data_IF_447889422839
#
_entry.id   IF_447889422839
#
_cell.length_a   1.000
_cell.length_b   1.000
_cell.length_c   1.000
_cell.angle_alpha   90.00
_cell.angle_beta   90.00
_cell.angle_gamma   90.00
#
_symmetry.space_group_name_H-M   'P 1'
#
loop_
_entity.id
_entity.type
_entity.pdbx_description
1 polymer ?
#
# COMPACT_ATOMS: atom_id res chain seq x y z
N UNK A 1 -0.74 -17.02 10.97
CA UNK A 1 -1.47 -15.97 11.52
C UNK A 1 -3.25 -16.69 11.59
N UNK A 2 -3.94 -16.04 12.45
CA UNK A 2 -5.10 -16.60 12.45
C UNK A 2 -6.05 -16.61 11.31
N UNK A 3 -6.38 -15.76 10.74
CA UNK A 3 -6.49 -15.49 9.15
C UNK A 3 -6.40 -15.66 8.28
N UNK A 4 -6.64 -16.59 7.19
CA UNK A 4 -6.02 -17.27 6.31
C UNK A 4 -6.43 -16.44 4.92
N UNK A 5 -7.28 -15.54 4.91
CA UNK A 5 -7.04 -14.71 3.70
C UNK A 5 -6.33 -13.13 3.89
N UNK A 6 -6.32 -12.81 5.31
CA UNK A 6 -5.00 -11.92 5.78
C UNK A 6 -3.62 -12.50 5.78
N UNK A 7 -3.39 -13.30 5.69
CA UNK A 7 -2.21 -14.08 5.88
C UNK A 7 -2.01 -14.44 4.31
N UNK A 8 -2.55 -14.41 3.32
CA UNK A 8 -2.61 -14.18 1.86
C UNK A 8 -2.04 -12.98 1.37
N UNK A 9 -3.27 -11.75 1.86
CA UNK A 9 -2.62 -10.54 1.39
C UNK A 9 -1.19 -10.42 1.53
N UNK A 10 -0.48 -10.71 3.33
CA UNK A 10 0.52 -9.97 3.31
C UNK A 10 1.43 -11.15 2.94
N UNK A 11 1.26 -12.18 2.20
CA UNK A 11 2.50 -12.70 1.54
C UNK A 11 2.28 -12.17 0.01
N UNK A 12 1.21 -11.77 -0.57
CA UNK A 12 0.81 -10.77 -1.57
C UNK A 12 1.87 -9.60 -1.18
N UNK A 13 1.72 -9.15 -0.58
CA UNK A 13 2.99 -7.79 -0.28
C UNK A 13 3.85 -8.33 -0.66
N UNK A 14 4.66 -9.54 0.26
CA UNK A 14 5.82 -9.93 0.18
C UNK A 14 6.41 -10.08 -1.24
N UNK A 15 5.55 -10.78 -1.56
CA UNK A 15 6.15 -11.40 -2.90
C UNK A 15 5.59 -10.16 -4.11
N UNK A 16 5.25 -9.31 -4.05
CA UNK A 16 5.36 -7.85 -4.89
C UNK A 16 6.39 -7.38 -4.73
N UNK A 17 6.58 -7.55 -3.64
CA UNK A 17 7.94 -6.57 -2.81
C UNK A 17 9.66 -6.95 -3.68
N UNK A 18 9.53 -8.59 -3.13
CA UNK A 18 10.48 -9.25 -3.94
C UNK A 18 10.52 -9.45 -4.93
N UNK A 19 9.65 -9.05 -6.24
CA UNK A 19 9.81 -8.81 -7.44
C UNK A 19 10.86 -7.67 -8.14
N UNK A 20 9.90 -6.34 -7.13
CA UNK A 20 10.52 -4.97 -7.57
C UNK A 20 11.57 -4.98 -7.07
N UNK A 21 12.31 -5.27 -5.86
CA UNK A 21 13.10 -5.01 -4.95
C UNK A 21 14.91 -5.11 -5.83
N UNK A 22 15.02 -5.93 -6.87
CA UNK A 22 16.27 -6.12 -7.59
C UNK A 22 16.40 -4.66 -8.59
N UNK A 23 15.57 -4.07 -9.03
CA UNK A 23 15.46 -3.19 -9.73
C UNK A 23 15.44 -1.82 -8.85
N UNK A 24 14.97 -1.14 -7.74
CA UNK A 24 14.98 -0.35 -7.06
C UNK A 24 16.46 0.11 -6.36
N UNK A 25 16.96 -1.24 -5.92
CA UNK A 25 18.53 -1.54 -5.60
C UNK A 25 19.40 -1.49 -6.52
N UNK A 26 18.94 -1.49 -8.12
CA UNK A 26 20.13 -1.18 -9.45
C UNK A 26 20.16 0.29 -9.50
N UNK A 27 19.37 1.53 -8.63
CA UNK A 27 18.81 2.28 -9.17
C UNK A 27 20.06 3.72 -8.20
N UNK A 28 20.88 4.30 -9.02
CA UNK A 28 21.74 5.75 -8.23
C UNK A 28 20.57 6.24 -7.10
N UNK A 29 21.56 6.83 -6.40
CA UNK A 29 20.77 8.28 -5.34
C UNK A 29 19.49 9.35 -6.48
N UNK A 30 20.54 9.75 -7.86
CA UNK A 30 20.10 10.45 -8.76
C UNK A 30 18.98 9.90 -9.22
N UNK A 31 19.30 8.62 -10.10
CA UNK A 31 18.02 7.97 -10.76
C UNK A 31 16.83 7.70 -9.79
N UNK A 32 16.80 7.52 -8.61
CA UNK A 32 16.00 7.04 -7.39
C UNK A 32 15.41 8.87 -7.31
N UNK A 33 15.53 9.28 -6.70
CA UNK A 33 14.63 11.02 -7.01
C UNK A 33 14.33 11.38 -8.14
N UNK A 34 14.74 10.86 -9.48
CA UNK A 34 14.53 11.61 -11.18
C UNK A 34 12.93 11.33 -11.07
N UNK A 35 12.92 12.96 -11.62
CA UNK A 35 11.11 13.19 -12.18
C UNK A 35 11.53 12.71 -13.41
N UNK A 36 10.90 11.55 -14.38
CA UNK A 36 10.42 11.98 -15.47
C UNK A 36 9.79 12.83 -16.54
N UNK A 37 9.02 13.60 -15.61
CA UNK A 37 7.79 14.31 -15.85
C UNK A 37 7.69 15.62 -14.85
N UNK A 38 7.72 16.38 -15.49
CA UNK A 38 7.04 17.98 -14.23
C UNK A 38 5.71 17.65 -13.76
N UNK A 39 5.50 17.52 -12.46
CA UNK A 39 4.55 17.20 -12.06
C UNK A 39 3.67 15.32 -11.52
N UNK A 40 4.97 14.64 -11.80
CA UNK A 40 4.86 13.49 -11.68
C UNK A 40 6.20 13.10 -10.57
N UNK A 41 5.69 12.62 -9.94
CA UNK A 41 6.42 11.84 -8.64
C UNK A 41 7.65 10.47 -9.08
N UNK A 42 8.90 10.70 -8.42
CA UNK A 42 9.99 9.93 -8.54
C UNK A 42 9.69 8.59 -8.49
N UNK A 43 10.28 7.79 -8.53
CA UNK A 43 10.56 5.92 -8.15
C UNK A 43 10.51 6.60 -6.19
N UNK A 44 11.60 6.93 -5.66
CA UNK A 44 12.23 7.24 -4.55
C UNK A 44 10.45 8.04 -3.92
N UNK A 45 9.62 9.01 -4.55
CA UNK A 45 8.44 9.51 -3.83
C UNK A 45 7.42 8.47 -3.63
N UNK A 46 7.35 7.53 -5.11
CA UNK A 46 6.02 6.71 -5.11
C UNK A 46 6.35 5.79 -3.62
N UNK A 47 7.77 5.11 -3.63
CA UNK A 47 8.04 4.22 -2.45
C UNK A 47 7.83 4.68 -1.03
N UNK A 48 8.07 6.29 -0.98
CA UNK A 48 7.60 7.15 0.02
C UNK A 48 5.86 6.55 0.31
N UNK A 49 5.45 6.65 -0.39
CA UNK A 49 3.77 7.13 0.02
C UNK A 49 3.60 5.94 0.08
N UNK A 50 4.18 4.66 -0.32
CA UNK A 50 3.68 3.11 -0.07
C UNK A 50 3.73 3.27 1.79
N UNK A 51 4.73 4.04 2.26
CA UNK A 51 5.40 4.11 3.63
C UNK A 51 4.09 5.12 4.45
N UNK A 52 3.67 5.94 3.97
CA UNK A 52 2.61 6.85 4.01
C UNK A 52 1.36 5.97 4.33
N UNK A 53 0.84 5.35 3.45
CA UNK A 53 -0.37 4.58 3.34
C UNK A 53 -0.49 3.42 4.33
N UNK A 54 0.86 2.65 4.49
CA UNK A 54 0.74 1.17 5.47
C UNK A 54 0.79 2.44 6.79
N UNK A 55 1.73 2.89 7.27
CA UNK A 55 1.43 4.02 8.48
C UNK A 55 -0.25 4.55 9.11
N UNK A 56 -0.14 5.04 7.81
CA UNK A 56 -1.99 5.43 8.17
C UNK A 56 -3.03 4.29 8.39
N UNK A 57 -2.94 3.01 7.46
CA UNK A 57 -3.47 2.01 8.18
C UNK A 57 -3.42 1.25 9.53
N UNK A 58 -1.83 1.72 9.79
CA UNK A 58 -1.38 1.13 11.09
C UNK A 58 -2.04 1.87 12.05
N UNK A 59 -2.62 2.89 11.76
CA UNK A 59 -2.93 4.28 13.02
C UNK A 59 -4.38 3.75 12.92
N UNK A 60 -5.07 3.83 11.58
CA UNK A 60 -6.57 3.04 11.41
C UNK A 60 -7.30 1.68 11.63
N UNK A 61 -5.97 0.72 12.08
CA UNK A 61 -6.40 -0.44 12.83
C UNK A 61 -6.27 -0.18 14.32
N UNK A 62 -5.20 0.66 15.26
CA UNK A 62 -5.37 0.31 16.25
C UNK A 62 -6.59 1.36 16.72
N UNK A 63 -7.26 1.99 16.13
CA UNK A 63 -8.50 2.62 16.24
C UNK A 63 -9.84 1.63 16.26
N UNK A 64 -9.84 0.91 15.01
CA UNK A 64 -10.76 0.26 14.61
C UNK A 64 -10.84 -0.60 16.12
N UNK A 65 -10.04 -1.13 16.64
CA UNK A 65 -10.47 -2.21 17.69
C UNK A 65 -10.89 -1.55 18.96
N UNK A 66 -11.74 -0.79 18.92
CA UNK A 66 -12.64 -0.18 19.70
C UNK A 66 -13.81 -0.73 19.10
N UNK A 67 -14.15 -1.72 17.99
CA UNK A 67 -14.71 -2.59 17.67
C UNK A 67 -14.81 -3.85 17.50
N UNK A 68 -14.03 -4.42 17.92
CA UNK A 68 -13.85 -5.92 18.25
C UNK A 68 -14.78 -6.43 19.39
N UNK A 69 -15.42 -5.65 20.46
CA UNK A 69 -16.72 -6.44 21.18
C UNK A 69 -17.72 -6.68 20.00
N UNK A 70 -17.87 -5.31 19.32
CA UNK A 70 -19.41 -5.69 18.37
C UNK A 70 -19.15 -6.56 17.16
N UNK A 71 -17.77 -6.75 16.79
CA UNK A 71 -17.53 -7.64 15.39
C UNK A 71 -17.54 -8.85 16.33
N UNK A 72 -17.35 -9.02 17.53
CA UNK A 72 -17.54 -10.44 18.21
C UNK A 72 -19.02 -10.64 18.49
N UNK A 73 -20.04 -9.81 18.34
CA UNK A 73 -21.39 -10.31 18.63
C UNK A 73 -21.81 -10.34 16.89
N UNK A 74 -21.18 -10.02 15.94
CA UNK A 74 -21.43 -10.47 14.84
C UNK A 74 -20.77 -11.31 13.68
N UNK A 75 -19.93 -12.50 14.76
CA UNK A 75 -19.22 -13.54 14.35
C UNK A 75 -19.20 -14.38 13.25
N UNK A 76 -20.88 -14.75 13.56
CA UNK A 76 -21.65 -15.71 13.17
C UNK A 76 -22.29 -15.33 11.65
N UNK A 77 -22.10 -14.19 11.31
CA UNK A 77 -22.77 -12.98 9.98
C UNK A 77 -22.04 -13.27 8.93
N UNK A 78 -22.65 -13.65 7.84
CA UNK A 78 -21.77 -13.72 6.40
C UNK A 78 -21.14 -12.07 6.21
N UNK A 79 -19.86 -12.47 5.64
CA UNK A 79 -18.90 -11.07 5.38
C UNK A 79 -17.92 -11.07 3.82
N UNK A 80 -17.88 -10.38 3.17
CA UNK A 80 -16.92 -10.13 2.23
C UNK A 80 -15.71 -10.22 2.39
N UNK A 81 -14.78 -11.14 1.89
CA UNK A 81 -13.28 -11.72 2.08
C UNK A 81 -12.62 -10.59 0.94
N UNK A 82 -13.69 -10.08 0.17
CA UNK A 82 -12.21 -9.80 -1.03
C UNK A 82 -13.30 -8.31 -1.87
N UNK A 83 -12.13 -7.55 -2.30
CA UNK A 83 -12.42 -5.98 -2.56
C UNK A 83 -11.70 -5.73 -4.08
N UNK A 84 -12.39 -5.92 -5.05
CA UNK A 84 -11.90 -5.13 -6.74
C UNK A 84 -10.95 -4.17 -6.69
N UNK A 85 -10.12 -4.00 -8.00
CA UNK A 85 -8.67 -2.98 -7.99
C UNK A 85 -10.02 -1.54 -8.18
N UNK A 86 -10.29 -1.23 -7.13
CA UNK A 86 -11.28 0.71 -7.33
C UNK A 86 -9.74 1.14 -7.84
N UNK A 87 -8.76 0.80 -8.12
CA UNK A 87 -7.59 1.67 -9.07
C UNK A 87 -8.14 1.97 -10.60
N UNK A 88 -7.91 0.70 -11.02
CA UNK A 88 -8.17 0.10 -12.27
C UNK A 88 -9.82 0.55 -12.79
N UNK A 89 -10.90 0.30 -11.96
CA UNK A 89 -12.53 0.84 -12.03
C UNK A 89 -12.59 2.50 -12.09
N UNK A 90 -11.42 3.32 -11.15
CA UNK A 90 -11.79 5.01 -11.25
C UNK A 90 -11.02 4.97 -12.66
N UNK A 91 -9.78 4.52 -13.30
CA UNK A 91 -9.43 5.19 -14.28
C UNK A 91 -10.13 4.90 -15.68
N UNK A 92 -10.61 3.62 -15.67
CA UNK A 92 -11.17 3.47 -16.80
C UNK A 92 -12.57 3.96 -16.69
N UNK A 93 -13.37 4.65 -15.78
CA UNK A 93 -14.81 5.40 -15.36
C UNK A 93 -14.24 7.03 -15.67
N UNK A 94 -12.70 7.31 -15.10
CA UNK A 94 -12.93 8.88 -15.46
C UNK A 94 -11.23 9.21 -16.31
N UNK A 95 -10.69 8.50 -16.95
CA UNK A 95 -9.84 8.19 -18.42
C UNK A 95 -8.70 8.91 -17.19
N UNK A 96 -8.44 8.84 -15.79
CA UNK A 96 -7.27 9.54 -15.63
C UNK A 96 -7.06 8.36 -14.13
N UNK A 97 -6.04 8.46 -13.39
CA UNK A 97 -5.42 8.12 -12.47
C UNK A 97 -5.97 8.84 -11.24
N UNK A 98 -6.16 8.25 -9.86
CA UNK A 98 -6.78 9.12 -8.57
C UNK A 98 -5.96 10.12 -8.25
N UNK A 99 -5.79 10.90 -7.92
CA UNK A 99 -5.33 11.80 -6.82
C UNK A 99 -5.08 11.17 -5.29
N UNK A 100 -3.64 11.27 -5.30
CA UNK A 100 -3.56 11.00 -3.25
C UNK A 100 -4.12 12.29 -2.68
N UNK A 101 -4.63 11.76 -1.57
CA UNK A 101 -4.96 13.00 -0.52
C UNK A 101 -3.99 13.72 -0.19
N UNK A 102 -4.00 15.03 0.41
CA UNK A 102 -2.85 16.00 0.84
C UNK A 102 -1.53 15.48 1.80
N UNK A 103 -2.53 14.61 2.96
CA UNK A 103 -1.34 13.87 4.01
C UNK A 103 -1.11 12.80 3.25
N UNK A 104 -0.89 12.27 2.34
CA UNK A 104 -0.40 10.95 1.51
C UNK A 104 0.54 11.76 0.60
N UNK A 105 0.75 12.33 0.08
CA UNK A 105 1.50 13.26 -0.81
C UNK A 105 3.19 12.91 -0.18
N UNK A 106 3.74 12.40 -0.96
CA UNK A 106 5.60 12.65 -0.13
C UNK A 106 5.67 14.42 -0.16
N UNK A 107 6.34 14.48 0.74
CA UNK A 107 6.98 16.05 1.52
C UNK A 107 7.82 16.71 0.74
N UNK A 108 8.33 17.79 0.18
CA UNK A 108 9.40 17.92 -0.64
C UNK A 108 10.63 17.53 -0.21
N UNK A 109 10.46 18.06 1.22
CA UNK A 109 12.35 17.49 2.36
C UNK A 109 12.34 15.90 1.90
N UNK A 110 11.75 14.85 1.32
CA UNK A 110 12.17 14.32 1.45
C UNK A 110 12.74 13.66 0.16
N UNK A 111 12.98 14.50 -0.93
CA UNK A 111 13.74 14.31 -1.98
C UNK A 111 15.46 14.29 -1.48
N UNK A 112 16.02 13.38 -2.37
CA UNK A 112 17.32 12.77 -1.86
C UNK A 112 17.66 13.11 -0.58
N UNK A 113 16.53 12.84 0.65
CA UNK A 113 16.97 12.53 1.70
C UNK A 113 17.30 11.15 2.58
N UNK A 114 16.73 10.61 1.57
CA UNK A 114 16.84 8.79 1.90
C UNK A 114 17.61 7.85 0.64
N UNK A 115 18.02 6.97 0.88
CA UNK A 115 18.28 5.99 0.30
C UNK A 115 17.80 4.49 -0.11
N UNK A 116 17.35 3.77 -1.08
CA UNK A 116 16.60 2.12 -1.35
C UNK A 116 16.61 2.03 -0.21
N UNK A 117 17.61 1.36 1.10
CA UNK A 117 17.38 0.90 2.22
C UNK A 117 16.79 1.54 3.30
N UNK A 118 16.77 2.83 3.30
CA UNK A 118 16.03 3.21 4.25
C UNK A 118 14.42 3.99 4.10
N UNK A 119 14.23 3.53 2.69
CA UNK A 119 12.97 3.73 1.93
C UNK A 119 12.69 1.97 2.24
N UNK A 120 12.75 1.23 1.79
CA UNK A 120 12.55 -0.34 2.74
C UNK A 120 12.62 -0.72 4.21
N UNK A 121 13.06 -0.06 4.55
CA UNK A 121 13.02 -0.14 6.21
C UNK A 121 11.61 0.27 6.62
N UNK A 122 11.73 1.72 6.42
CA UNK A 122 10.03 2.43 6.76
C UNK A 122 8.95 1.90 6.30
N UNK A 123 9.31 1.49 5.11
CA UNK A 123 7.69 0.15 4.46
C UNK A 123 7.65 -0.63 5.34
N UNK A 124 8.78 -1.45 5.94
CA UNK A 124 8.97 -3.42 6.36
C UNK A 124 8.61 -3.12 7.16
N UNK A 125 9.16 -1.65 8.08
CA UNK A 125 8.76 -1.60 9.62
C UNK A 125 6.64 -1.79 9.93
N UNK A 126 6.34 -0.06 9.09
CA UNK A 126 5.10 -0.47 9.48
C UNK A 126 4.49 -1.60 8.86
N UNK A 127 4.64 -2.18 7.75
CA UNK A 127 4.44 -3.41 7.68
C UNK A 127 4.26 -4.39 8.77
N UNK A 128 5.32 -5.16 9.20
CA UNK A 128 5.48 -5.72 10.61
C UNK A 128 4.96 -5.24 11.54
N UNK A 129 4.67 -3.88 11.56
CA UNK A 129 4.03 -3.68 12.69
C UNK A 129 2.45 -3.92 12.58
N UNK A 130 2.00 -3.80 11.46
CA UNK A 130 0.42 -4.09 11.04
C UNK A 130 0.12 -5.37 10.99
N UNK A 131 1.24 -6.31 10.82
CA UNK A 131 1.54 -7.91 10.91
C UNK A 131 0.80 -8.25 12.54
N UNK A 132 1.77 -7.89 13.13
CA UNK A 132 1.37 -7.63 14.47
C UNK A 132 0.57 -7.77 15.20
N UNK A 133 0.00 -6.62 14.65
CA UNK A 133 -1.27 -6.04 15.35
C UNK A 133 -2.68 -6.82 15.11
N UNK A 134 -2.55 -7.24 13.87
CA UNK A 134 -3.71 -8.44 13.15
C UNK A 134 -3.54 -9.81 13.17
N UNK A 135 -2.21 -10.63 13.61
CA UNK A 135 -2.02 -11.62 13.42
C UNK A 135 -2.65 -12.60 14.62
N UNK A 136 -3.37 -12.37 15.55
CA UNK A 136 -4.02 -13.34 16.36
C UNK A 136 -5.51 -12.69 16.50
N UNK A 137 -5.90 -12.04 14.99
CA UNK A 137 -7.75 -11.45 15.30
C UNK A 137 -7.87 -12.90 14.26
N UNK A 138 -9.63 -13.57 15.03
CA UNK A 138 -10.12 -14.78 14.13
C UNK A 138 -10.65 -13.83 12.99
N UNK A 139 -10.46 -14.50 11.78
CA UNK A 139 -11.07 -13.96 10.29
C UNK A 139 -12.66 -13.59 9.96
N UNK A 140 -13.49 -14.37 11.10
CA UNK A 140 -14.78 -13.85 11.26
C UNK A 140 -15.04 -12.89 12.25
N UNK A 141 -13.82 -12.15 12.99
CA UNK A 141 -13.76 -10.85 13.53
C UNK A 141 -12.96 -10.22 12.74
N UNK A 142 -12.55 -10.38 11.58
CA UNK A 142 -11.50 -9.36 11.03
C UNK A 142 -12.78 -8.94 10.03
N UNK A 143 -13.59 -9.77 9.59
CA UNK A 143 -14.85 -9.48 8.73
C UNK A 143 -15.57 -8.63 9.25
N UNK A 144 -15.55 -8.41 10.03
CA UNK A 144 -16.26 -6.87 10.35
C UNK A 144 -16.26 -5.84 11.72
N UNK A 145 -14.47 -5.71 11.59
CA UNK A 145 -14.20 -4.98 11.89
C UNK A 145 -14.06 -3.62 10.53
N UNK A 146 -14.66 -2.66 10.48
CA UNK A 146 -14.93 -1.74 9.39
C UNK A 146 -14.55 -0.15 9.51
N UNK A 147 -14.19 -0.25 8.14
CA UNK A 147 -13.19 1.28 8.30
C UNK A 147 -14.12 2.27 7.36
N UNK A 148 -14.11 2.92 7.66
CA UNK A 148 -15.05 4.24 5.89
C UNK A 148 -13.78 5.12 5.91
N UNK A 149 -13.76 4.65 4.44
CA UNK A 149 -12.91 5.41 3.23
C UNK A 149 -14.03 5.46 2.23
N UNK A 150 -13.40 6.84 1.90
CA UNK A 150 -14.30 7.51 0.82
C UNK A 150 -14.73 6.89 -0.42
N UNK A 151 -13.41 5.97 -1.07
CA UNK A 151 -13.58 5.35 -2.51
C UNK A 151 -14.19 3.84 -2.37
N UNK A 152 -13.76 3.08 -1.14
CA UNK A 152 -13.70 1.87 -0.68
C UNK A 152 -15.10 1.56 -0.46
N UNK A 153 -15.82 2.70 0.66
CA UNK A 153 -17.19 3.06 1.37
C UNK A 153 -16.48 1.96 2.68
N UNK A 154 -16.54 0.89 2.62
CA UNK A 154 -16.73 0.55 4.39
C UNK A 154 -16.11 -1.38 4.32
N UNK A 155 -14.61 -1.16 3.48
CA UNK A 155 -13.87 -1.80 3.78
C UNK A 155 -14.18 -2.66 5.18
N UNK A 156 -13.77 -3.83 5.13
CA UNK A 156 -13.71 -4.47 6.32
C UNK A 156 -12.21 -5.12 6.22
N UNK A 157 -11.39 -5.21 7.65
CA UNK A 157 -9.97 -5.34 7.70
C UNK A 157 -9.24 -6.73 6.41
N UNK A 158 -9.96 -7.35 6.60
CA UNK A 158 -9.32 -8.17 5.73
C UNK A 158 -9.32 -7.71 4.16
N UNK A 159 -10.39 -6.90 3.84
CA UNK A 159 -10.29 -6.07 2.34
C UNK A 159 -9.49 -4.68 2.83
N UNK A 160 -8.96 -3.96 3.74
CA UNK A 160 -8.53 -3.19 3.98
C UNK A 160 -6.83 -3.30 3.65
N UNK A 161 -6.52 -5.20 3.95
CA UNK A 161 -4.93 -5.20 3.86
C UNK A 161 -5.27 -6.03 2.54
N UNK A 162 -6.36 -6.71 1.89
CA UNK A 162 -5.92 -6.51 0.39
C UNK A 162 -6.17 -5.93 -0.20
N UNK A 163 -7.02 -4.20 0.03
CA UNK A 163 -6.48 -2.94 -0.57
C UNK A 163 -5.48 -2.11 -0.58
N UNK A 164 -4.19 -2.70 0.68
CA UNK A 164 -2.58 -2.27 0.50
C UNK A 164 -2.30 -3.06 -0.52
N UNK A 165 -2.13 -4.18 -0.37
CA UNK A 165 -2.00 -5.10 -1.49
C UNK A 165 -2.26 -4.75 -3.16
N UNK A 166 -3.85 -4.34 -3.32
CA UNK A 166 -3.66 -3.49 -4.34
C UNK A 166 -3.02 -2.46 -4.61
N UNK A 167 -3.11 -1.64 -3.75
CA UNK A 167 -2.50 -0.18 -3.87
C UNK A 167 -1.02 -0.18 -4.24
N UNK A 168 -0.55 -1.30 -3.70
CA UNK A 168 1.37 -1.72 -3.81
C UNK A 168 1.64 -1.95 -5.10
N UNK A 169 0.69 -2.95 -6.01
CA UNK A 169 0.83 -3.42 -7.30
C UNK A 169 0.58 -1.85 -8.08
N UNK A 170 -0.39 -1.04 -7.61
CA UNK A 170 -0.69 -0.36 -8.28
C UNK A 170 0.36 1.11 -9.00
N UNK A 171 1.25 1.11 -7.91
CA UNK A 171 2.07 1.89 -7.52
C UNK A 171 3.72 1.30 -8.30
N UNK A 172 3.57 -0.32 -7.61
CA UNK A 172 5.05 -0.61 -8.95
C UNK A 172 4.45 -0.80 -10.18
N UNK A 173 3.53 -0.89 -10.88
CA UNK A 173 3.33 -0.65 -12.39
C UNK A 173 3.94 0.81 -13.01
N UNK A 174 3.34 1.76 -11.76
CA UNK A 174 3.85 3.51 -12.52
C UNK A 174 5.83 3.43 -12.17
N UNK A 175 6.27 2.30 -11.01
CA UNK A 175 7.37 2.73 -11.19
C UNK A 175 8.14 1.88 -12.18
N UNK A 176 7.71 0.84 -12.40
CA UNK A 176 8.28 0.48 -13.71
C UNK A 176 8.44 0.68 -14.84
N UNK A 177 7.30 1.66 -15.19
CA UNK A 177 7.66 2.26 -16.46
C UNK A 177 8.31 3.84 -16.46
N UNK A 178 8.63 4.23 -14.87
CA UNK A 178 9.50 5.42 -14.35
C UNK A 178 10.44 4.56 -14.76
N UNK A 179 11.55 3.55 -14.31
CA UNK A 179 12.43 2.87 -14.31
C UNK A 179 12.85 2.76 -16.08
N UNK A 180 12.00 1.67 -16.74
CA UNK A 180 12.19 1.78 -18.11
C UNK A 180 12.17 3.04 -18.76
N UNK A 181 11.64 3.98 -18.06
CA UNK A 181 12.02 4.94 -19.27
C UNK A 181 13.63 5.81 -18.56
N UNK A 182 13.46 5.75 -16.97
CA UNK A 182 15.32 6.45 -17.28
C UNK A 182 16.41 5.16 -17.80
N UNK A 183 16.11 3.81 -17.68
CA UNK A 183 17.08 3.02 -18.64
C UNK A 183 17.32 3.84 -20.29
N UNK A 184 15.66 3.62 -21.00
CA UNK A 184 16.17 4.37 -21.92
C UNK A 184 16.70 5.69 -22.70
N UNK A 185 16.65 6.52 -21.25
CA UNK A 185 17.62 7.78 -21.56
C UNK A 185 19.17 7.77 -21.40
N UNK A 186 19.47 6.80 -20.64
CA UNK A 186 20.90 6.83 -20.09
C UNK A 186 21.32 5.51 -20.94
N UNK A 187 21.03 4.84 -21.94
CA UNK A 187 21.64 4.58 -23.31
C UNK A 187 21.89 4.46 -24.57
N UNK A 188 21.46 6.38 -24.13
CA UNK A 188 21.95 6.81 -25.37
C UNK A 188 22.95 7.71 -25.25
#
# INVERSE_FOLDING_TARGET
>A
MKSENIAKHFQTLHVQRNEFLPHLHSLSQEQLWYRSKNGKWSIGEHYYHLYLIARMLKVAIKFSFTLIPYAKLRRNTPFETDIYDIYAEYKEKHGRGMKAPWILIPSKNVYHSMNVTELEELLARETDEIKKLVQNIEENIAGHIVFLDPIAHYPNLIQSIQLLAIHEKHHFMIMQKNYEMIDAHLKV
#
